data_IF_026159165435
#
_entry.id   IF_026159165435
#
_cell.length_a   1.000
_cell.length_b   1.000
_cell.length_c   1.000
_cell.angle_alpha   90.00
_cell.angle_beta   90.00
_cell.angle_gamma   90.00
#
_symmetry.space_group_name_H-M   'P 1'
#
loop_
_entity.id
_entity.type
_entity.pdbx_description
1 polymer ?
#
# COMPACT_ATOMS: atom_id res chain seq x y z
N UNK A 1 8.60 -7.74 -0.21
CA UNK A 1 7.94 -6.93 0.12
C UNK A 1 7.80 -6.01 -1.29
N UNK A 2 6.35 -6.17 -1.94
CA UNK A 2 5.94 -5.80 -3.19
C UNK A 2 5.70 -3.97 -3.68
N UNK A 3 6.40 -3.50 -3.74
CA UNK A 3 5.89 -1.86 -4.37
C UNK A 3 4.41 -1.71 -5.01
N UNK A 4 3.39 -1.35 -4.25
CA UNK A 4 2.58 -1.28 -4.94
C UNK A 4 2.44 0.15 -5.53
N UNK A 5 2.75 1.18 -5.19
CA UNK A 5 2.76 2.22 -6.12
C UNK A 5 3.20 3.72 -5.35
N UNK A 6 3.60 4.64 -5.87
CA UNK A 6 4.33 6.17 -5.30
C UNK A 6 3.29 7.01 -5.54
N UNK A 7 3.35 8.10 -4.22
CA UNK A 7 2.93 8.82 -4.66
C UNK A 7 3.26 10.70 -3.94
N UNK A 8 3.26 11.68 -4.91
CA UNK A 8 3.86 12.78 -4.35
C UNK A 8 3.44 13.37 -2.99
N UNK A 9 1.82 13.29 -2.84
CA UNK A 9 1.62 13.67 -1.66
C UNK A 9 1.43 12.64 -0.62
N UNK A 10 1.85 12.66 0.76
CA UNK A 10 1.91 11.83 1.63
C UNK A 10 0.53 11.81 2.25
N UNK A 11 -0.37 12.81 2.08
CA UNK A 11 -1.75 12.24 2.77
C UNK A 11 -2.69 11.84 1.93
N UNK A 12 -2.70 11.70 0.61
CA UNK A 12 -2.40 10.80 -0.88
C UNK A 12 -2.47 9.18 -0.21
N UNK A 13 -1.14 9.24 0.14
CA UNK A 13 -0.87 7.38 0.62
C UNK A 13 -1.40 6.88 1.80
N UNK A 14 -1.45 8.19 2.88
CA UNK A 14 -1.98 7.63 3.84
C UNK A 14 -3.70 7.28 3.60
N UNK A 15 -4.81 8.05 3.00
CA UNK A 15 -5.80 7.51 3.31
C UNK A 15 -5.84 6.95 2.04
N UNK A 16 -5.33 6.15 1.29
CA UNK A 16 -4.98 5.17 0.70
C UNK A 16 -4.54 3.65 1.17
N UNK A 17 -3.57 4.09 2.40
CA UNK A 17 -3.38 2.19 3.15
C UNK A 17 -4.05 2.59 4.09
N UNK A 18 -4.99 3.35 4.73
CA UNK A 18 -6.30 3.66 5.43
C UNK A 18 -7.67 2.78 4.64
N UNK A 19 -7.65 2.91 3.44
CA UNK A 19 -8.82 2.55 2.97
C UNK A 19 -8.39 0.93 2.90
N UNK A 20 -7.28 0.78 2.10
CA UNK A 20 -7.07 -0.49 2.15
C UNK A 20 -6.94 -1.73 3.44
N UNK A 21 -6.47 -0.56 4.51
CA UNK A 21 -6.37 -1.39 5.80
C UNK A 21 -8.07 -1.89 6.36
N UNK A 22 -9.08 -1.23 6.02
CA UNK A 22 -10.66 -1.40 5.98
C UNK A 22 -10.97 -2.45 5.04
N UNK A 23 -10.02 -3.05 4.14
CA UNK A 23 -10.21 -3.91 3.17
C UNK A 23 -9.83 -5.31 3.61
N UNK A 24 -9.15 -4.95 5.03
CA UNK A 24 -8.24 -6.38 5.62
C UNK A 24 -7.04 -6.28 4.90
N UNK A 25 -6.13 -5.49 4.16
CA UNK A 25 -5.14 -5.72 3.78
C UNK A 25 -4.37 -4.91 3.81
N UNK A 26 -3.10 -5.01 4.33
CA UNK A 26 -2.40 -3.91 5.24
C UNK A 26 -1.20 -3.91 4.58
N UNK A 27 -0.84 -2.71 4.46
CA UNK A 27 0.02 -1.67 3.57
C UNK A 27 0.84 -1.01 4.42
N UNK A 28 2.22 -0.45 4.13
CA UNK A 28 3.18 0.53 4.77
C UNK A 28 3.91 1.12 4.15
N UNK A 29 3.82 2.45 4.13
CA UNK A 29 4.53 3.86 3.54
C UNK A 29 6.14 3.72 3.82
N UNK A 30 6.89 3.87 3.18
CA UNK A 30 8.17 4.21 2.63
C UNK A 30 8.14 6.00 2.53
N UNK A 31 8.16 7.03 3.55
CA UNK A 31 8.45 7.59 2.71
C UNK A 31 9.91 8.43 2.73
N UNK A 32 10.14 8.96 1.35
CA UNK A 32 11.03 9.60 0.79
C UNK A 32 11.06 11.28 0.51
N UNK A 33 11.51 11.66 -0.87
CA UNK A 33 10.75 12.59 -1.64
C UNK A 33 8.95 12.53 -2.24
N UNK A 34 9.24 11.22 -2.01
CA UNK A 34 7.46 10.47 -2.39
C UNK A 34 7.47 9.59 -1.46
N UNK A 35 5.91 9.27 -1.19
CA UNK A 35 5.49 8.27 -0.44
C UNK A 35 4.97 6.54 -1.21
N UNK A 36 6.38 6.03 -1.07
CA UNK A 36 6.04 4.48 -1.53
C UNK A 36 4.97 3.95 -0.47
N UNK A 37 4.24 2.99 -1.26
CA UNK A 37 3.20 2.02 -0.70
C UNK A 37 3.57 0.82 -1.28
N UNK A 38 3.82 -0.08 -0.01
CA UNK A 38 4.25 -1.29 -0.34
C UNK A 38 3.33 -2.42 0.73
N UNK A 39 3.05 -3.85 -0.26
CA UNK A 39 2.56 -4.82 0.26
C UNK A 39 3.00 -5.50 1.30
N UNK A 40 3.01 -5.42 2.68
CA UNK A 40 3.59 -6.34 3.58
C UNK A 40 3.95 -7.67 3.57
N UNK A 41 2.66 -8.03 3.05
CA UNK A 41 2.08 -10.05 2.98
C UNK A 41 1.90 -9.48 1.42
N UNK A 42 3.23 -10.45 1.02
CA UNK A 42 2.73 -10.86 -0.97
C UNK A 42 1.77 -12.01 -0.94
N UNK A 43 1.14 -12.84 0.20
CA UNK A 43 0.44 -13.30 -0.17
C UNK A 43 -1.26 -12.92 -0.59
N UNK A 44 -1.35 -12.08 0.37
CA UNK A 44 -2.39 -11.15 -0.30
C UNK A 44 -2.84 -10.31 -1.96
N UNK A 45 -1.70 -11.08 -2.61
CA UNK A 45 -1.51 -10.63 -4.11
C UNK A 45 -1.57 -11.48 -4.46
N UNK A 46 -2.30 -12.70 -4.16
CA UNK A 46 -2.58 -14.26 -4.31
C UNK A 46 -4.01 -14.03 -4.67
N UNK A 47 -4.79 -13.00 -3.93
CA UNK A 47 -6.22 -13.47 -3.46
C UNK A 47 -7.49 -13.11 -4.73
N UNK A 48 -6.95 -12.38 -5.95
CA UNK A 48 -7.75 -11.84 -7.26
C UNK A 48 -8.08 -12.94 -8.43
N UNK A 49 -7.00 -14.15 -8.58
CA UNK A 49 -6.98 -14.64 -9.45
C UNK A 49 -7.74 -16.07 -9.22
N UNK A 50 -8.84 -16.19 -9.26
CA UNK A 50 -9.69 -17.29 -9.02
C UNK A 50 -10.66 -17.54 -9.91
#
# INVERSE_FOLDING_TARGET
>A
MLMITSFANPRVAQAFVDYMATQGVILTIQQHDQSDVWLADESQARAGAG
#
